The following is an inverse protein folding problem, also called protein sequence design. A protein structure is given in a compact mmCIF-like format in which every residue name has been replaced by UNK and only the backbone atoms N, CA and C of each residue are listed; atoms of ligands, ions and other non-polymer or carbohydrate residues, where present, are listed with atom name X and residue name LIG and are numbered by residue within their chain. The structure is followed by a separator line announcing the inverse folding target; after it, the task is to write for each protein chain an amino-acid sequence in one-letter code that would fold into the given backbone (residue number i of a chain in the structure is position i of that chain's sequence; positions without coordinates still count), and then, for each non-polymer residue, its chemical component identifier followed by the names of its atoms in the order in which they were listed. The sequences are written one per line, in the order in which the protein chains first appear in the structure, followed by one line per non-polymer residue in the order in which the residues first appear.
data_IF_344977399613
#
_entry.id   IF_344977399613
#
_cell.length_a   1.000
_cell.length_b   1.000
_cell.length_c   1.000
_cell.angle_alpha   90.00
_cell.angle_beta   90.00
_cell.angle_gamma   90.00
#
_symmetry.space_group_name_H-M   'P 1'
#
loop_
_entity.id
_entity.type
_entity.pdbx_description
1 polymer ?
#
# COMPACT_ATOMS: atom_id res chain seq x y z
N UNK A 1 -56.65 20.33 9.26
CA UNK A 1 -54.99 20.86 8.49
C UNK A 1 -54.64 20.00 9.09
N UNK A 2 -53.49 19.23 8.24
CA UNK A 2 -52.72 18.72 8.80
C UNK A 2 -51.29 19.24 8.88
N UNK A 3 -50.51 19.10 9.93
CA UNK A 3 -49.25 19.80 10.12
C UNK A 3 -48.03 19.12 8.96
N UNK A 4 -47.87 19.68 7.67
CA UNK A 4 -46.47 19.31 6.71
C UNK A 4 -45.07 19.07 7.09
N UNK A 5 -45.37 20.05 8.34
CA UNK A 5 -43.63 20.01 9.71
C UNK A 5 -43.04 18.56 9.76
N UNK A 6 -43.58 17.61 9.96
CA UNK A 6 -43.06 16.23 10.04
C UNK A 6 -42.30 15.79 9.09
N UNK A 7 -42.13 16.03 7.72
CA UNK A 7 -41.48 15.42 6.33
C UNK A 7 -39.80 15.79 6.68
N UNK A 8 -39.88 17.31 7.20
CA UNK A 8 -38.53 18.44 7.03
C UNK A 8 -37.81 17.68 7.51
N UNK A 9 -37.92 16.89 8.97
CA UNK A 9 -37.09 17.03 9.86
C UNK A 9 -36.12 15.91 9.74
N UNK A 10 -37.13 14.88 8.89
CA UNK A 10 -36.26 13.42 8.94
C UNK A 10 -35.22 13.64 7.67
N UNK A 11 -35.20 14.53 6.92
CA UNK A 11 -34.67 14.59 5.89
C UNK A 11 -33.50 15.07 6.15
N UNK A 12 -33.25 15.51 6.89
CA UNK A 12 -31.90 16.58 7.40
C UNK A 12 -31.37 15.84 8.30
N UNK A 13 -31.90 15.13 9.47
CA UNK A 13 -31.45 13.88 10.07
C UNK A 13 -30.73 12.71 9.12
N UNK A 14 -31.16 12.23 8.26
CA UNK A 14 -30.99 11.16 7.72
C UNK A 14 -29.51 11.85 6.39
N UNK A 15 -29.48 13.50 5.90
CA UNK A 15 -28.87 13.39 4.97
C UNK A 15 -27.29 13.85 6.22
N UNK A 16 -27.68 13.75 7.72
CA UNK A 16 -26.23 14.27 8.58
C UNK A 16 -25.85 12.90 8.91
N UNK A 17 -26.39 11.54 8.69
CA UNK A 17 -26.00 10.23 8.73
C UNK A 17 -25.13 9.76 7.52
N UNK A 18 -25.78 10.03 6.33
CA UNK A 18 -25.55 9.67 4.68
C UNK A 18 -24.10 10.46 4.72
N UNK A 19 -23.57 11.85 4.95
CA UNK A 19 -22.26 11.97 5.40
C UNK A 19 -21.60 12.09 6.20
N UNK A 20 -21.93 11.82 7.40
CA UNK A 20 -20.87 10.52 8.29
C UNK A 20 -20.33 9.56 7.77
N UNK A 21 -21.34 8.75 7.21
CA UNK A 21 -20.80 7.32 6.59
C UNK A 21 -19.55 7.54 5.29
N UNK A 22 -19.43 8.92 5.23
CA UNK A 22 -18.80 9.01 3.87
C UNK A 22 -17.31 9.65 4.26
N UNK A 23 -17.18 9.90 5.93
CA UNK A 23 -15.48 10.45 6.48
C UNK A 23 -14.87 9.20 7.39
N UNK A 24 -15.80 7.86 7.19
CA UNK A 24 -15.56 6.57 7.79
C UNK A 24 -14.44 5.84 6.66
N UNK A 25 -14.24 5.97 5.41
CA UNK A 25 -13.65 5.54 4.07
C UNK A 25 -12.19 6.36 4.30
N UNK A 26 -11.99 5.77 5.48
CA UNK A 26 -10.08 6.26 5.49
C UNK A 26 -9.24 5.00 4.83
N UNK A 27 -8.90 5.45 3.47
CA UNK A 27 -7.87 4.49 2.31
C UNK A 27 -7.24 3.55 3.36
N UNK A 28 -7.50 2.99 4.02
CA UNK A 28 -7.23 1.59 4.74
C UNK A 28 -7.12 0.10 3.45
N UNK A 29 -6.05 0.02 2.92
CA UNK A 29 -5.91 -1.18 2.02
C UNK A 29 -5.92 -2.33 2.77
N UNK A 30 -6.95 -3.07 1.63
CA UNK A 30 -6.78 -4.95 2.92
C UNK A 30 -5.70 -5.27 2.21
N UNK A 31 -4.93 -5.72 3.78
CA UNK A 31 -3.41 -6.88 3.64
C UNK A 31 -3.57 -7.68 3.19
N UNK A 32 -2.37 -7.80 2.10
CA UNK A 32 -2.57 -9.50 1.12
C UNK A 32 -2.38 -10.48 2.34
N UNK A 33 -3.13 -11.81 1.57
CA UNK A 33 -3.75 -13.16 3.09
C UNK A 33 -2.63 -13.44 2.80
N UNK A 34 -1.27 -13.87 2.16
CA UNK A 34 -0.42 -14.19 2.09
C UNK A 34 1.06 -13.58 2.51
N UNK A 35 1.54 -13.27 3.29
CA UNK A 35 2.84 -12.63 3.25
C UNK A 35 3.87 -13.46 3.28
N UNK A 36 4.44 -14.02 2.36
CA UNK A 36 5.93 -14.53 3.25
C UNK A 36 6.94 -14.25 4.04
N UNK A 37 7.01 -15.29 5.11
CA UNK A 37 8.35 -14.65 5.87
C UNK A 37 9.15 -14.23 5.63
N UNK A 38 9.51 -12.98 4.98
CA UNK A 38 10.80 -12.38 4.64
C UNK A 38 11.68 -11.23 6.11
N UNK A 39 12.80 -11.80 6.03
CA UNK A 39 13.55 -10.82 6.97
C UNK A 39 14.34 -10.11 6.11
N UNK A 40 14.53 -10.04 4.58
CA UNK A 40 15.00 -9.00 3.48
C UNK A 40 15.29 -9.98 2.65
N UNK A 41 14.97 -9.11 1.74
CA UNK A 41 14.48 -9.94 0.21
C UNK A 41 15.27 -8.20 -0.45
N UNK A 42 15.84 -8.92 -1.93
CA UNK A 42 16.23 -7.81 -2.75
C UNK A 42 15.12 -8.19 -4.24
N UNK A 43 14.87 -7.33 -4.97
CA UNK A 43 14.45 -7.85 -5.94
C UNK A 43 14.96 -6.69 -7.54
N UNK A 44 15.25 -7.43 -8.65
CA UNK A 44 15.16 -6.53 -9.92
C UNK A 44 13.79 -6.81 -10.63
N UNK A 45 13.30 -5.10 -10.56
CA UNK A 45 12.63 -4.59 -11.54
C UNK A 45 12.89 -4.24 -13.02
N UNK A 46 12.39 -4.83 -13.68
CA UNK A 46 12.73 -3.91 -14.82
C UNK A 46 11.17 -3.44 -15.81
N UNK A 47 11.18 -2.73 -15.76
CA UNK A 47 9.89 -1.83 -17.04
C UNK A 47 9.82 -2.11 -17.98
N UNK A 48 8.58 -2.09 -19.10
CA UNK A 48 8.64 -2.36 -20.51
C UNK A 48 9.20 -1.38 -21.21
N UNK A 49 10.12 -0.36 -20.79
CA UNK A 49 11.38 0.23 -21.68
C UNK A 49 12.55 -0.95 -21.31
N UNK A 50 12.53 -1.29 -20.39
CA UNK A 50 13.64 -2.70 -20.46
C UNK A 50 14.94 -1.44 -19.39
N UNK A 51 14.06 -0.44 -18.71
CA UNK A 51 15.19 0.15 -17.10
C UNK A 51 14.59 -0.69 -16.44
N UNK A 52 15.68 -1.04 -15.72
CA UNK A 52 15.88 -1.65 -14.50
C UNK A 52 16.15 -1.13 -12.90
N UNK A 53 15.46 -1.28 -12.12
CA UNK A 53 15.82 -0.83 -10.89
C UNK A 53 15.73 -2.02 -9.46
N UNK A 54 16.38 -1.45 -8.77
CA UNK A 54 16.34 -1.93 -7.32
C UNK A 54 15.33 -2.15 -6.45
N UNK A 55 14.76 -3.19 -5.71
CA UNK A 55 13.81 -2.82 -4.44
C UNK A 55 14.19 -3.62 -3.41
N UNK A 56 14.65 -3.17 -2.25
CA UNK A 56 14.65 -4.18 -1.28
C UNK A 56 13.53 -3.82 -0.08
N UNK A 57 13.39 -4.80 0.70
CA UNK A 57 12.27 -4.82 1.34
C UNK A 57 13.07 -5.33 2.59
N UNK A 58 12.95 -4.89 3.54
CA UNK A 58 13.35 -5.55 5.28
C UNK A 58 11.84 -5.66 6.36
N UNK A 59 12.24 -6.83 6.96
CA UNK A 59 11.13 -6.59 7.96
C UNK A 59 11.73 -6.01 9.16
N UNK A 60 10.62 -4.95 9.42
CA UNK A 60 11.17 -4.43 10.81
C UNK A 60 10.37 -4.75 12.23
N UNK A 61 11.27 -5.29 13.20
CA UNK A 61 10.54 -5.72 14.08
C UNK A 61 9.77 -4.52 14.95
N UNK A 62 8.48 -4.56 15.54
CA UNK A 62 8.31 -3.92 16.12
C UNK A 62 8.32 -4.32 17.43
N UNK A 63 8.45 -2.68 18.08
CA UNK A 63 8.38 -2.97 19.94
C UNK A 63 7.25 -3.29 20.47
N UNK A 64 6.29 -3.55 20.19
CA UNK A 64 4.96 -4.51 20.54
C UNK A 64 4.61 -5.26 19.63
N UNK A 65 4.46 -6.87 20.06
CA UNK A 65 4.05 -7.78 19.12
C UNK A 65 3.42 -7.75 18.22
N UNK A 66 2.28 -7.08 17.60
CA UNK A 66 1.50 -7.88 16.93
C UNK A 66 0.82 -7.05 15.68
N UNK A 67 1.97 -5.82 15.53
CA UNK A 67 2.04 -5.23 14.39
C UNK A 67 3.08 -5.66 13.36
N UNK A 68 2.77 -6.32 12.10
CA UNK A 68 3.83 -6.42 11.25
C UNK A 68 4.56 -5.07 10.25
N UNK A 69 5.67 -5.14 10.38
CA UNK A 69 6.16 -3.87 9.77
C UNK A 69 7.41 -4.38 8.80
N UNK A 70 7.33 -3.46 7.43
CA UNK A 70 8.17 -3.90 6.66
C UNK A 70 8.81 -2.26 5.89
N UNK A 71 9.70 -2.07 5.66
CA UNK A 71 10.40 -1.48 5.07
C UNK A 71 10.69 -1.89 2.94
N UNK A 72 10.21 -0.97 2.55
CA UNK A 72 10.62 -1.06 1.21
C UNK A 72 11.58 0.33 0.65
N UNK A 73 12.86 -0.14 0.47
CA UNK A 73 14.09 1.19 -0.51
C UNK A 73 13.73 0.47 -1.75
N UNK A 74 13.30 1.38 -3.07
CA UNK A 74 13.28 1.24 -4.06
C UNK A 74 14.19 2.38 -4.97
N UNK A 75 15.38 1.64 -5.46
CA UNK A 75 16.49 2.84 -5.97
C UNK A 75 16.60 2.85 -7.78
N UNK A 76 17.14 3.60 -8.32
CA UNK A 76 16.98 3.33 -9.94
C UNK A 76 19.04 2.66 -9.59
N UNK A 77 19.29 2.00 -10.52
CA UNK A 77 20.60 1.22 -10.63
C UNK A 77 21.68 2.19 -10.30
N UNK A 78 21.45 3.75 -10.36
CA UNK A 78 22.54 4.34 -10.42
C UNK A 78 22.84 4.39 -8.30
N UNK A 79 21.66 4.03 -7.65
CA UNK A 79 21.50 4.64 -6.23
C UNK A 79 20.34 4.89 -5.89
N UNK A 80 19.72 6.08 -6.48
CA UNK A 80 19.06 7.36 -6.60
C UNK A 80 17.39 6.65 -6.03
N UNK A 81 16.92 7.23 -5.15
CA UNK A 81 15.98 6.92 -4.42
C UNK A 81 14.89 7.05 -5.07
N UNK A 82 13.92 6.18 -5.56
CA UNK A 82 12.59 5.94 -6.48
C UNK A 82 11.19 6.46 -5.31
N UNK A 83 11.44 5.72 -4.54
CA UNK A 83 10.82 5.33 -3.38
C UNK A 83 11.35 4.66 -1.96
N UNK A 84 10.84 5.27 -0.77
CA UNK A 84 11.05 5.20 0.65
C UNK A 84 9.52 5.30 1.23
N UNK A 85 9.44 3.71 1.66
CA UNK A 85 7.89 3.67 2.21
C UNK A 85 8.56 2.29 3.24
N UNK A 86 7.34 2.34 4.81
CA UNK A 86 7.14 2.07 5.39
C UNK A 86 5.29 1.78 5.39
N UNK A 87 5.42 -0.33 5.76
CA UNK A 87 4.45 -0.90 5.63
C UNK A 87 3.70 -1.02 6.67
N UNK A 88 2.83 -0.84 7.48
CA UNK A 88 2.41 -1.61 8.73
C UNK A 88 0.87 -1.86 8.42
N UNK A 89 0.93 -3.22 8.92
CA UNK A 89 -0.16 -4.96 8.57
C UNK A 89 -0.45 -5.18 10.63
N UNK A 90 -1.83 -4.41 10.69
CA UNK A 90 -2.12 -4.89 11.97
C UNK A 90 -3.83 -5.35 11.39
N UNK A 91 -4.41 -6.04 11.85
CA UNK A 91 -5.84 -6.44 12.06
C UNK A 91 -6.31 -6.95 10.48
N UNK A 92 -5.61 -7.05 8.95
CA UNK A 92 -5.75 -7.45 7.90
C UNK A 92 -5.76 -6.18 7.27
N UNK A 93 -5.33 -5.20 7.64
CA UNK A 93 -5.10 -3.86 7.29
C UNK A 93 -3.67 -2.99 6.81
N UNK A 94 -3.89 -3.09 5.60
CA UNK A 94 -2.42 -2.65 5.33
C UNK A 94 -2.10 -0.98 5.03
N UNK A 95 -1.64 -0.14 5.79
CA UNK A 95 -1.31 1.46 6.20
C UNK A 95 -0.19 1.17 5.34
N UNK A 96 0.46 3.22 4.65
CA UNK A 96 1.73 3.03 4.30
C UNK A 96 1.99 4.40 5.18
N UNK A 97 3.12 4.92 5.11
CA UNK A 97 4.18 5.91 5.30
C UNK A 97 5.12 6.36 4.84
N UNK A 98 5.45 7.18 4.28
CA UNK A 98 6.39 7.80 3.83
C UNK A 98 7.60 7.79 4.46
N UNK A 99 8.84 7.00 3.83
CA UNK A 99 9.88 6.90 4.92
C UNK A 99 10.91 8.06 4.02
N UNK A 100 11.12 9.37 4.84
CA UNK A 100 11.90 10.53 3.92
C UNK A 100 11.04 11.65 3.20
N UNK A 101 11.89 12.53 2.79
CA UNK A 101 11.33 13.70 2.10
C UNK A 101 10.25 13.03 0.66
N UNK A 102 10.75 12.05 -0.04
CA UNK A 102 10.02 11.78 -1.06
C UNK A 102 8.75 11.98 -1.26
N UNK A 103 8.02 12.31 -2.38
CA UNK A 103 6.61 12.26 -2.44
C UNK A 103 5.65 11.43 -2.13
N UNK A 104 4.46 11.40 -1.78
CA UNK A 104 3.56 10.07 -1.93
C UNK A 104 3.04 10.02 -3.50
N UNK A 105 3.47 8.34 -3.73
CA UNK A 105 2.89 7.78 -4.64
C UNK A 105 2.43 6.78 -4.47
N UNK A 106 1.16 6.59 -4.88
CA UNK A 106 0.47 5.56 -4.90
C UNK A 106 0.94 4.01 -6.03
N UNK A 107 1.74 4.19 -6.60
CA UNK A 107 2.32 3.57 -7.49
C UNK A 107 3.32 2.38 -6.78
N UNK A 108 4.32 3.17 -6.38
CA UNK A 108 5.37 2.75 -5.33
C UNK A 108 4.41 1.56 -4.14
N UNK A 109 3.21 2.65 -3.91
CA UNK A 109 2.35 0.82 -2.70
C UNK A 109 1.79 -0.04 -3.13
N UNK A 110 1.39 0.01 -4.37
CA UNK A 110 0.73 -1.47 -5.33
C UNK A 110 2.28 -2.33 -5.90
N UNK A 111 3.24 -0.90 -6.00
CA UNK A 111 4.47 -2.97 -6.34
C UNK A 111 5.08 -3.00 -4.99
N UNK A 112 4.92 -2.16 -3.89
CA UNK A 112 5.31 -2.73 -2.78
C UNK A 112 4.18 -4.07 -2.53
N UNK A 113 3.22 -3.99 -2.40
CA UNK A 113 2.24 -5.26 -1.98
C UNK A 113 2.34 -6.28 -2.88
N UNK A 114 2.76 -5.74 -4.23
CA UNK A 114 2.84 -7.22 -5.22
C UNK A 114 4.50 -7.15 -4.80
N UNK A 115 5.45 -7.33 -4.44
CA UNK A 115 6.62 -8.02 -3.98
C UNK A 115 6.06 -8.45 -3.02
N UNK A 116 6.00 -8.30 -2.05
CA UNK A 116 5.15 -8.78 -0.17
C UNK A 116 4.29 -10.25 -0.77
N UNK A 117 3.77 -10.15 -1.76
CA UNK A 117 2.70 -10.85 -2.26
C UNK A 117 3.09 -11.99 -2.66
N UNK A 118 3.89 -11.84 -3.47
CA UNK A 118 4.77 -12.42 -4.55
C UNK A 118 6.82 -12.87 -4.13
N UNK A 119 6.79 -12.83 -2.90
CA UNK A 119 8.20 -12.73 -2.08
C UNK A 119 8.97 -14.13 -2.07
N UNK A 120 7.74 -15.28 -2.77
CA UNK A 120 8.58 -16.95 -2.22
C UNK A 120 8.57 -16.93 -4.11
N UNK A 121 8.15 -16.45 -5.11
CA UNK A 121 8.61 -16.71 -6.11
C UNK A 121 9.79 -16.07 -6.57
N UNK A 122 10.51 -16.57 -7.62
CA UNK A 122 11.52 -16.37 -8.11
C UNK A 122 11.46 -15.23 -9.18
N UNK A 123 10.87 -15.23 -9.54
CA UNK A 123 10.15 -14.04 -11.02
C UNK A 123 8.74 -14.26 -11.36
N UNK A 124 8.49 -12.81 -11.34
CA UNK A 124 7.04 -12.52 -11.38
C UNK A 124 6.71 -11.26 -12.43
N UNK A 125 5.46 -10.79 -12.69
CA UNK A 125 5.24 -9.87 -13.24
C UNK A 125 4.41 -8.73 -12.00
N UNK A 126 4.67 -7.32 -11.91
CA UNK A 126 4.07 -6.52 -11.43
C UNK A 126 3.29 -5.74 -12.46
N UNK A 127 1.79 -5.60 -12.15
CA UNK A 127 1.09 -4.57 -13.23
C UNK A 127 0.43 -3.34 -12.15
N UNK A 128 1.11 -2.07 -12.07
CA UNK A 128 0.24 -0.82 -11.15
C UNK A 128 0.69 0.14 -11.80
N UNK A 129 -0.56 0.96 -11.83
CA UNK A 129 -1.16 2.26 -12.28
C UNK A 129 -0.99 2.06 -14.16
N UNK A 130 -0.82 1.08 -14.93
CA UNK A 130 -0.61 0.74 -15.94
C UNK A 130 0.57 0.63 -16.43
N UNK A 131 1.49 0.43 -15.43
CA UNK A 131 2.84 0.08 -16.17
C UNK A 131 3.44 -1.19 -15.42
N UNK A 132 3.96 -2.02 -16.21
CA UNK A 132 4.05 -3.48 -16.09
C UNK A 132 5.96 -3.65 -15.77
N UNK A 133 6.39 -4.09 -14.85
CA UNK A 133 7.25 -4.45 -14.34
C UNK A 133 7.39 -5.93 -14.09
N UNK A 134 8.77 -6.60 -14.86
CA UNK A 134 8.92 -7.83 -14.30
C UNK A 134 10.20 -7.93 -13.07
N UNK A 135 9.69 -8.54 -12.48
CA UNK A 135 10.15 -8.77 -11.03
C UNK A 135 11.69 -9.96 -10.89
N UNK A 136 12.74 -9.97 -10.36
CA UNK A 136 13.16 -11.17 -10.24
C UNK A 136 14.12 -10.97 -8.75
N UNK A 137 13.86 -12.37 -7.93
CA UNK A 137 14.41 -11.98 -6.88
C UNK A 137 16.05 -12.22 -6.77
N UNK A 138 16.68 -12.26 -5.84
CA UNK A 138 18.48 -12.38 -5.49
C UNK A 138 17.88 -12.65 -4.20
#
# INVERSE_FOLDING_TARGET
MRPVYCFYAISKTAFILLCAAFFIGGCARKAPEQIAEISQKQFILTDELGVKSRALISKISPASGEESRYKLVWLDMLGAPIARKILSIADGEAKFRNDGFLPPDSQSERVFLALLENADKANFTINAKGRRYDAVSK
#
